data_IF_288646703607
#
_entry.id   IF_288646703607
#
_cell.length_a   1.000
_cell.length_b   1.000
_cell.length_c   1.000
_cell.angle_alpha   90.00
_cell.angle_beta   90.00
_cell.angle_gamma   90.00
#
_symmetry.space_group_name_H-M   'P 1'
#
loop_
_entity.id
_entity.type
_entity.pdbx_description
1 polymer ?
#
# COMPACT_ATOMS: atom_id res chain seq x y z
N UNK A 1 6.11 -11.38 13.18
CA UNK A 1 5.24 -11.74 13.44
C UNK A 1 4.59 -9.94 13.52
N UNK A 2 3.46 -9.53 13.31
CA UNK A 2 2.89 -8.52 12.89
C UNK A 2 3.15 -7.29 14.10
N UNK A 3 3.27 -6.22 14.20
CA UNK A 3 2.92 -5.58 15.65
C UNK A 3 1.40 -4.94 15.70
N UNK A 4 0.76 -5.22 16.93
CA UNK A 4 -0.24 -4.36 17.16
C UNK A 4 -0.35 -3.12 17.25
N UNK A 5 -1.60 -2.43 16.69
CA UNK A 5 -1.25 -1.16 17.32
C UNK A 5 -3.03 -0.82 18.13
N UNK A 6 -1.99 -0.90 19.79
CA UNK A 6 -3.27 -0.47 21.15
C UNK A 6 -2.79 0.77 21.31
N UNK A 7 -4.20 0.99 21.32
CA UNK A 7 -4.59 2.76 21.59
C UNK A 7 -4.86 3.06 22.84
N UNK A 8 -5.18 2.43 23.94
CA UNK A 8 -5.25 2.11 25.20
C UNK A 8 -3.94 2.02 25.88
N UNK A 9 -3.87 2.89 26.96
CA UNK A 9 -2.45 2.98 27.85
C UNK A 9 -2.19 2.15 28.50
N UNK A 10 -1.52 0.94 27.82
CA UNK A 10 -1.07 -0.14 28.50
C UNK A 10 0.62 0.23 28.95
N UNK A 11 1.33 -0.57 29.61
CA UNK A 11 2.73 -0.78 30.67
C UNK A 11 3.32 -1.27 29.22
N UNK A 12 2.74 -1.98 28.68
CA UNK A 12 3.46 -2.59 27.58
C UNK A 12 3.78 -1.41 26.10
N UNK A 13 5.08 -1.38 25.66
CA UNK A 13 5.21 -0.35 24.55
C UNK A 13 5.16 -1.01 22.85
N UNK A 14 5.08 -2.08 23.09
CA UNK A 14 5.25 -3.24 22.13
C UNK A 14 4.11 -4.77 22.35
N UNK A 15 3.73 -5.13 21.25
CA UNK A 15 2.66 -5.91 21.28
C UNK A 15 2.61 -6.49 19.78
N UNK A 16 2.95 -7.99 19.82
CA UNK A 16 2.75 -8.62 18.77
C UNK A 16 1.87 -9.54 18.44
N UNK A 17 1.46 -9.54 17.21
CA UNK A 17 0.41 -10.33 16.02
C UNK A 17 0.44 -12.09 16.49
N UNK A 18 -0.71 -12.62 17.10
CA UNK A 18 -0.08 -13.92 17.25
C UNK A 18 -2.24 -14.48 16.74
N UNK A 19 -1.87 -16.00 16.32
CA UNK A 19 -3.38 -16.62 16.12
C UNK A 19 -3.45 -18.26 16.78
N UNK A 20 -4.27 -18.27 17.85
CA UNK A 20 -3.94 -19.71 18.59
C UNK A 20 -2.57 -19.53 19.25
N UNK A 21 -2.43 -18.29 19.62
CA UNK A 21 -1.11 -18.92 20.70
C UNK A 21 -0.04 -19.18 20.23
N UNK A 22 -0.17 -18.73 18.69
CA UNK A 22 1.09 -19.05 17.34
C UNK A 22 1.35 -17.36 17.11
N UNK A 23 3.00 -16.77 17.17
CA UNK A 23 2.94 -15.62 16.58
C UNK A 23 2.72 -15.52 15.19
N UNK A 24 2.43 -14.58 14.97
CA UNK A 24 1.75 -14.72 13.31
C UNK A 24 1.72 -13.18 12.62
N UNK A 25 2.34 -13.31 11.14
CA UNK A 25 2.19 -12.49 10.57
C UNK A 25 0.50 -12.24 9.81
N UNK A 26 0.27 -10.81 9.64
CA UNK A 26 -1.16 -10.23 9.53
C UNK A 26 -1.51 -10.93 7.72
N UNK A 27 -2.26 -11.22 7.25
CA UNK A 27 -2.62 -11.16 5.96
C UNK A 27 -2.74 -10.29 5.26
N UNK A 28 -2.91 -9.50 5.58
CA UNK A 28 -2.81 -8.23 4.39
C UNK A 28 -1.33 -7.84 4.36
N UNK A 29 -0.23 -7.77 5.19
CA UNK A 29 0.74 -7.80 5.04
C UNK A 29 1.53 -8.43 4.27
N UNK A 30 1.44 -9.79 4.44
CA UNK A 30 1.44 -11.11 3.54
C UNK A 30 1.03 -10.04 1.64
N UNK A 31 -0.29 -9.87 1.66
CA UNK A 31 -1.05 -9.68 0.23
C UNK A 31 -0.53 -7.93 0.08
N UNK A 32 -0.30 -7.18 1.12
CA UNK A 32 1.16 -5.88 0.50
C UNK A 32 2.22 -6.39 -0.11
N UNK A 33 3.06 -7.28 0.43
CA UNK A 33 3.61 -7.66 -0.21
C UNK A 33 3.91 -8.57 -1.51
N UNK A 34 2.81 -9.27 -2.05
CA UNK A 34 2.53 -9.94 -3.06
C UNK A 34 2.07 -9.02 -4.47
N UNK A 35 1.60 -7.71 -3.77
CA UNK A 35 0.95 -6.38 -4.89
C UNK A 35 2.02 -5.71 -5.24
N UNK A 36 3.50 -5.91 -4.71
CA UNK A 36 4.37 -5.30 -4.99
C UNK A 36 5.45 -5.13 -6.24
N UNK A 37 3.86 -4.86 -7.05
CA UNK A 37 4.48 -4.90 -8.75
C UNK A 37 4.31 -3.61 -9.38
N UNK A 38 4.22 -2.60 -8.92
CA UNK A 38 3.90 -1.51 -9.68
C UNK A 38 5.51 -0.76 -9.76
N UNK A 39 5.74 -1.03 -11.04
CA UNK A 39 7.13 -0.45 -11.90
C UNK A 39 6.73 0.43 -13.07
N UNK A 40 5.51 0.91 -12.91
CA UNK A 40 5.30 1.97 -13.96
C UNK A 40 4.61 3.34 -13.83
N UNK A 41 5.48 3.56 -12.28
CA UNK A 41 5.41 5.24 -12.09
C UNK A 41 6.52 5.93 -12.60
N UNK A 42 6.36 7.12 -12.73
CA UNK A 42 7.41 8.06 -12.90
C UNK A 42 8.62 7.81 -11.64
N UNK A 43 9.63 7.93 -12.67
CA UNK A 43 11.21 7.65 -11.55
C UNK A 43 11.26 6.42 -11.17
N UNK A 44 10.82 5.09 -11.63
CA UNK A 44 10.81 3.88 -10.57
C UNK A 44 12.09 2.79 -10.32
N UNK A 45 12.44 3.86 -9.58
CA UNK A 45 14.24 2.73 -8.78
C UNK A 45 13.46 1.74 -7.89
N UNK A 46 12.15 1.25 -7.42
CA UNK A 46 12.05 -0.07 -6.86
C UNK A 46 10.25 -0.38 -7.41
N UNK A 47 10.56 -1.77 -7.18
CA UNK A 47 8.41 -1.89 -7.17
C UNK A 47 8.00 -1.73 -5.65
N UNK A 48 6.75 -0.98 -5.88
CA UNK A 48 6.00 -0.36 -4.99
C UNK A 48 4.29 -1.43 -4.86
N UNK A 49 3.86 -1.44 -3.89
CA UNK A 49 2.82 -2.23 -3.84
C UNK A 49 1.41 -1.44 -4.45
N UNK A 50 0.83 -2.17 -5.52
CA UNK A 50 -0.55 -1.39 -6.20
C UNK A 50 -1.28 -0.83 -5.01
N UNK A 51 -1.26 0.80 -5.51
CA UNK A 51 -2.26 1.91 -4.21
C UNK A 51 -2.65 2.36 -5.46
N UNK A 52 -4.09 2.78 -4.75
CA UNK A 52 -4.75 3.86 -5.81
C UNK A 52 -3.87 5.16 -6.18
N UNK A 53 -3.39 5.64 -5.53
CA UNK A 53 -2.25 7.47 -5.65
C UNK A 53 -0.44 6.39 -5.45
N UNK A 54 -0.42 5.39 -5.35
CA UNK A 54 0.86 4.55 -5.65
C UNK A 54 1.60 5.21 -4.20
N UNK A 55 0.98 5.01 -3.35
CA UNK A 55 1.44 5.64 -1.59
C UNK A 55 2.36 4.75 -0.70
N UNK A 56 3.01 5.07 -0.48
CA UNK A 56 4.00 4.40 0.18
C UNK A 56 4.01 5.36 1.83
N UNK A 57 3.37 4.22 3.01
CA UNK A 57 3.54 4.98 4.09
C UNK A 57 4.46 5.08 4.88
N UNK A 58 5.52 4.67 4.75
CA UNK A 58 7.43 4.36 5.76
C UNK A 58 8.25 5.67 5.03
N UNK A 59 7.74 5.76 3.63
CA UNK A 59 8.23 7.16 3.40
C UNK A 59 7.48 8.69 2.93
N UNK A 60 6.08 8.41 3.69
CA UNK A 60 5.43 9.28 3.25
C UNK A 60 5.17 9.83 2.02
N UNK A 61 5.23 8.85 1.04
CA UNK A 61 5.42 9.52 -0.50
C UNK A 61 4.23 8.79 -1.24
N UNK A 62 3.51 9.77 -1.86
CA UNK A 62 2.52 9.43 -3.53
C UNK A 62 3.30 9.49 -4.82
N UNK A 63 3.14 8.37 -5.07
CA UNK A 63 3.95 8.50 -6.88
C UNK A 63 3.03 8.77 -7.76
N UNK A 64 1.87 8.32 -7.26
CA UNK A 64 0.69 8.57 -8.43
C UNK A 64 0.10 9.69 -8.12
N UNK A 65 0.40 11.10 -8.52
CA UNK A 65 -0.31 12.21 -7.41
C UNK A 65 -1.67 12.50 -8.71
N UNK A 66 -2.61 13.39 -7.86
CA UNK A 66 -3.63 13.24 -8.34
C UNK A 66 -3.88 14.49 -9.17
N UNK A 67 -2.42 15.23 -9.14
CA UNK A 67 -2.40 16.27 -10.17
C UNK A 67 -1.38 16.23 -11.25
N UNK A 68 -1.24 14.94 -11.58
CA UNK A 68 -0.50 14.45 -12.37
C UNK A 68 -0.94 13.73 -13.43
N UNK A 69 -2.29 13.31 -12.47
CA UNK A 69 -3.61 12.40 -13.82
C UNK A 69 -3.22 10.98 -14.08
N UNK A 70 -1.90 10.48 -12.97
CA UNK A 70 -1.35 9.26 -13.12
C UNK A 70 -2.00 8.18 -11.86
N UNK A 71 -2.59 8.76 -11.29
CA UNK A 71 -3.70 7.64 -10.24
C UNK A 71 -5.02 6.86 -10.98
N UNK A 72 -5.42 5.88 -9.90
CA UNK A 72 -6.42 4.67 -10.58
C UNK A 72 -7.77 5.33 -10.95
N UNK A 73 -7.81 6.36 -10.41
CA UNK A 73 -9.24 7.00 -10.68
C UNK A 73 -9.34 8.03 -11.70
N UNK A 74 -8.50 8.72 -12.08
CA UNK A 74 -7.99 9.31 -13.32
C UNK A 74 -8.04 8.48 -14.38
N UNK A 75 -6.79 7.50 -14.02
CA UNK A 75 -6.99 6.46 -15.49
C UNK A 75 -8.02 5.64 -15.38
N UNK A 76 -8.70 5.12 -14.75
CA UNK A 76 -10.10 4.31 -14.92
C UNK A 76 -11.40 5.04 -15.63
N UNK A 77 -11.36 6.43 -14.97
CA UNK A 77 -12.41 7.26 -15.45
C UNK A 77 -12.17 7.51 -17.06
N UNK A 78 -11.37 7.82 -17.55
CA UNK A 78 -10.38 7.91 -19.13
C UNK A 78 -10.65 6.82 -19.66
N UNK A 79 -9.97 5.33 -19.29
CA UNK A 79 -10.81 4.36 -20.03
C UNK A 79 -11.84 4.18 -20.24
N UNK A 80 -12.99 4.20 -18.77
CA UNK A 80 -14.35 3.67 -18.94
C UNK A 80 -14.95 4.58 -20.25
N UNK A 81 -14.59 5.44 -20.55
CA UNK A 81 -15.22 6.51 -21.65
C UNK A 81 -14.63 5.92 -23.01
N UNK A 82 -13.81 5.12 -22.67
CA UNK A 82 -12.81 4.29 -23.90
C UNK A 82 -11.87 5.18 -24.42
N UNK A 83 -11.08 6.11 -23.55
CA UNK A 83 -9.91 6.19 -24.42
C UNK A 83 -8.92 5.76 -24.46
N UNK A 84 -7.77 6.19 -25.14
CA UNK A 84 -6.78 4.79 -25.14
C UNK A 84 -5.65 5.42 -24.04
N UNK A 85 -5.52 4.78 -23.14
CA UNK A 85 -4.20 5.16 -21.83
C UNK A 85 -2.79 5.13 -22.95
N UNK A 86 -2.26 5.88 -22.54
CA UNK A 86 -0.67 5.84 -23.26
C UNK A 86 0.29 6.42 -22.30
#
# INVERSE_FOLDING_TARGET
>A
PSEELVTVKESKSKVLYETGGIAALHSQKVGNALRTIDTWYDDAARPIAVEAYGAVTNLGTAYRKPTEKKDFYTLFDRFGVGERLS
#
